data_IF_065424417210
#
_entry.id   IF_065424417210
#
_cell.length_a   1.000
_cell.length_b   1.000
_cell.length_c   1.000
_cell.angle_alpha   90.00
_cell.angle_beta   90.00
_cell.angle_gamma   90.00
#
_symmetry.space_group_name_H-M   'P 1'
#
loop_
_entity.id
_entity.type
_entity.pdbx_description
1 polymer ?
#
# COMPACT_ATOMS: atom_id res chain seq x y z
N UNK A 1 35.99 24.47 9.51
CA UNK A 1 36.11 24.41 8.08
C UNK A 1 35.68 22.62 8.14
N UNK A 2 36.47 21.85 8.34
CA UNK A 2 36.91 20.13 7.94
C UNK A 2 35.67 19.51 9.04
N UNK A 3 35.25 20.27 10.62
CA UNK A 3 34.51 19.42 11.48
C UNK A 3 33.08 20.10 10.92
N UNK A 4 32.88 21.10 10.77
CA UNK A 4 31.89 21.40 10.15
C UNK A 4 30.94 20.71 9.05
N UNK A 5 32.03 20.77 8.17
CA UNK A 5 31.45 19.88 7.07
C UNK A 5 31.03 18.44 7.16
N UNK A 6 31.85 17.88 8.09
CA UNK A 6 31.10 16.29 8.92
C UNK A 6 30.02 16.18 9.23
N UNK A 7 29.78 17.51 10.34
CA UNK A 7 28.36 18.22 10.77
C UNK A 7 27.08 18.34 9.80
N UNK A 8 27.55 19.27 8.72
CA UNK A 8 26.46 19.14 7.87
C UNK A 8 26.45 17.67 6.89
N UNK A 9 27.46 17.24 6.85
CA UNK A 9 27.40 15.53 6.33
C UNK A 9 26.54 14.16 6.93
N UNK A 10 26.79 14.85 8.23
CA UNK A 10 25.83 13.81 9.11
C UNK A 10 24.30 14.36 9.15
N UNK A 11 24.60 15.85 9.67
CA UNK A 11 23.05 16.20 9.67
C UNK A 11 21.54 15.50 8.27
N UNK A 12 22.91 15.64 6.69
CA UNK A 12 22.50 15.37 5.79
C UNK A 12 21.65 14.07 5.26
N UNK A 13 23.21 12.63 5.97
CA UNK A 13 22.41 11.30 5.95
C UNK A 13 21.62 11.15 7.06
N UNK A 14 21.13 11.68 8.16
CA UNK A 14 20.15 11.42 9.25
C UNK A 14 18.71 12.11 8.73
N UNK A 15 18.65 12.42 8.03
CA UNK A 15 17.35 13.41 7.31
C UNK A 15 16.97 12.44 6.56
N UNK A 16 17.55 12.00 5.11
CA UNK A 16 17.33 10.83 4.69
C UNK A 16 17.05 9.24 5.07
N UNK A 17 17.86 9.04 6.14
CA UNK A 17 16.93 7.80 6.89
C UNK A 17 15.64 7.77 7.45
N UNK A 18 15.29 8.90 7.63
CA UNK A 18 13.83 9.41 8.30
C UNK A 18 12.69 9.20 7.37
N UNK A 19 12.96 10.36 6.11
CA UNK A 19 12.48 9.97 5.19
C UNK A 19 11.83 8.78 4.76
N UNK A 20 12.93 8.11 3.94
CA UNK A 20 13.26 6.99 3.09
C UNK A 20 12.23 5.65 4.13
N UNK A 21 12.12 5.43 4.98
CA UNK A 21 11.31 5.34 6.36
C UNK A 21 10.02 5.46 5.71
N UNK A 22 9.56 6.81 6.09
CA UNK A 22 7.97 7.17 5.70
C UNK A 22 7.47 6.68 4.01
N UNK A 23 8.69 7.06 3.44
CA UNK A 23 7.81 6.66 1.81
C UNK A 23 7.94 5.60 1.32
N UNK A 24 8.66 4.46 2.35
CA UNK A 24 8.73 3.10 1.88
C UNK A 24 7.30 2.56 3.05
N UNK A 25 7.43 3.38 4.25
CA UNK A 25 5.85 3.00 4.73
C UNK A 25 4.62 2.67 4.37
N UNK A 26 4.78 4.31 4.01
CA UNK A 26 3.89 4.47 2.78
C UNK A 26 3.04 3.55 1.37
N UNK A 27 4.44 3.32 0.87
CA UNK A 27 4.41 2.42 -0.30
C UNK A 27 3.90 0.84 0.08
N UNK A 28 4.87 0.25 1.95
CA UNK A 28 3.85 -0.75 2.03
C UNK A 28 2.85 -1.52 2.56
N UNK A 29 1.90 0.00 3.21
CA UNK A 29 0.71 -0.26 3.69
C UNK A 29 -0.35 -0.03 2.38
N UNK A 30 -0.22 1.15 1.72
CA UNK A 30 -0.55 1.12 0.18
C UNK A 30 -0.71 0.53 -0.60
N UNK A 31 -0.26 -0.57 -0.74
CA UNK A 31 0.18 -1.72 -1.41
C UNK A 31 -0.69 -2.93 -0.38
N UNK A 32 -0.92 -3.11 0.86
CA UNK A 32 -1.37 -4.40 1.67
C UNK A 32 -2.85 -3.88 1.34
N UNK A 33 -3.12 -2.75 1.83
CA UNK A 33 -4.38 -2.24 1.67
C UNK A 33 -5.02 -2.85 -0.07
N UNK A 34 -3.98 -2.27 -1.64
CA UNK A 34 -4.46 -2.64 -2.69
C UNK A 34 -4.61 -4.21 -3.06
N UNK A 35 -3.95 -5.25 -1.75
CA UNK A 35 -3.86 -6.38 -2.53
C UNK A 35 -5.35 -6.75 -1.67
N UNK A 36 -5.86 -6.64 -0.99
CA UNK A 36 -7.52 -7.06 -0.04
C UNK A 36 -8.36 -5.90 -0.72
N UNK A 37 -8.61 -5.16 -1.05
CA UNK A 37 -9.42 -3.81 -1.78
C UNK A 37 -9.08 -2.90 -2.88
N UNK A 38 -8.51 -4.08 -3.97
CA UNK A 38 -7.98 -2.88 -5.21
C UNK A 38 -9.24 -2.26 -5.98
N UNK A 39 -10.55 -2.27 -5.41
CA UNK A 39 -11.67 -1.65 -6.31
C UNK A 39 -11.60 -0.18 -5.41
N UNK A 40 -11.62 -0.60 -4.27
CA UNK A 40 -11.83 0.73 -3.01
C UNK A 40 -10.63 1.50 -3.21
N UNK A 41 -9.45 0.99 -3.32
CA UNK A 41 -8.20 1.71 -3.35
C UNK A 41 -8.52 2.87 -4.37
N UNK A 42 -8.62 2.09 -5.74
CA UNK A 42 -8.20 2.91 -7.16
C UNK A 42 -9.57 3.98 -7.10
N UNK A 43 -10.96 3.72 -6.80
CA UNK A 43 -11.97 4.59 -6.40
C UNK A 43 -11.50 5.85 -5.62
N UNK A 44 -10.73 5.71 -4.45
CA UNK A 44 -10.52 6.69 -3.54
C UNK A 44 -9.14 7.34 -3.77
N UNK A 45 -8.38 7.02 -4.98
CA UNK A 45 -7.34 7.35 -6.09
C UNK A 45 -7.88 8.38 -6.95
N UNK A 46 -8.39 7.81 -7.74
CA UNK A 46 -9.61 8.98 -8.59
C UNK A 46 -10.37 9.90 -7.90
N UNK A 47 -11.00 10.20 -6.62
CA UNK A 47 -11.67 10.96 -6.20
C UNK A 47 -10.58 12.05 -5.49
N UNK A 48 -9.50 11.24 -5.01
CA UNK A 48 -8.39 12.06 -3.83
C UNK A 48 -7.92 13.15 -5.01
N UNK A 49 -7.53 12.06 -6.20
CA UNK A 49 -6.00 13.43 -6.78
C UNK A 49 -6.89 13.43 -8.69
N UNK A 50 -8.30 13.41 -8.48
CA UNK A 50 -9.05 13.68 -9.51
C UNK A 50 -8.64 13.39 -11.00
N UNK A 51 -8.30 11.78 -10.98
CA UNK A 51 -8.04 10.88 -11.32
C UNK A 51 -8.90 10.50 -12.74
N UNK A 52 -8.78 10.00 -13.71
CA UNK A 52 -10.02 8.67 -14.54
C UNK A 52 -9.47 7.68 -13.74
N UNK A 53 -10.15 6.68 -13.53
CA UNK A 53 -9.90 5.03 -13.49
C UNK A 53 -9.44 4.45 -14.83
N UNK A 54 -9.24 4.94 -15.80
CA UNK A 54 -8.59 3.90 -16.75
C UNK A 54 -7.01 4.63 -17.27
N UNK A 55 -6.89 5.72 -16.34
CA UNK A 55 -5.54 6.44 -16.40
C UNK A 55 -4.85 5.77 -15.31
N UNK A 56 -5.05 5.28 -14.51
CA UNK A 56 -4.80 4.51 -13.60
C UNK A 56 -4.17 3.00 -13.68
N UNK A 57 -4.16 2.28 -15.00
CA UNK A 57 -3.64 1.64 -15.50
C UNK A 57 -2.42 1.68 -16.09
N UNK A 58 -2.62 2.73 -16.80
CA UNK A 58 -1.35 3.56 -17.23
C UNK A 58 -0.37 3.84 -16.78
N UNK A 59 -0.94 4.84 -15.24
CA UNK A 59 0.37 4.54 -14.49
C UNK A 59 0.48 3.76 -13.49
N UNK A 60 -0.23 2.33 -13.06
CA UNK A 60 0.04 1.20 -12.66
C UNK A 60 1.53 0.84 -13.71
N UNK A 61 1.67 0.39 -15.04
CA UNK A 61 2.35 0.34 -15.61
C UNK A 61 3.63 0.94 -15.62
N UNK A 62 3.36 2.10 -15.50
CA UNK A 62 4.55 3.25 -15.86
C UNK A 62 5.32 3.18 -14.30
N UNK A 63 4.66 3.29 -13.04
CA UNK A 63 5.02 2.89 -11.70
C UNK A 63 5.94 1.65 -11.84
N UNK A 64 5.85 0.83 -12.22
CA UNK A 64 6.35 -0.34 -12.19
C UNK A 64 5.46 -1.27 -11.79
N UNK A 65 4.45 -1.64 -12.11
CA UNK A 65 2.90 -2.43 -11.73
C UNK A 65 3.05 -2.64 -9.67
N UNK A 66 2.77 -1.39 -9.29
CA UNK A 66 3.10 -1.31 -7.96
C UNK A 66 1.88 0.01 -7.54
N UNK A 67 0.88 -0.71 -6.96
CA UNK A 67 0.18 0.55 -6.72
C UNK A 67 0.30 1.86 -5.47
N UNK A 68 1.34 1.06 -4.38
CA UNK A 68 1.83 2.13 -3.41
C UNK A 68 2.83 2.90 -4.12
N UNK A 69 3.54 2.97 -5.31
CA UNK A 69 3.96 4.05 -6.22
C UNK A 69 3.12 4.49 -7.30
N UNK A 70 2.26 4.49 -7.87
CA UNK A 70 1.01 4.90 -8.14
C UNK A 70 0.82 6.10 -7.12
N UNK A 71 -0.04 5.21 -5.85
CA UNK A 71 -0.20 6.17 -4.91
C UNK A 71 0.66 7.42 -4.46
N UNK A 72 1.91 7.13 -4.36
CA UNK A 72 2.83 7.51 -3.90
C UNK A 72 3.37 9.30 -5.01
N UNK A 73 3.72 8.35 -6.45
CA UNK A 73 3.38 9.24 -7.51
C UNK A 73 2.29 10.28 -7.56
N UNK A 74 1.22 10.02 -7.30
CA UNK A 74 -0.28 11.00 -7.41
C UNK A 74 -0.07 11.88 -5.98
N UNK A 75 0.45 11.78 -5.28
CA UNK A 75 0.94 12.34 -4.16
C UNK A 75 1.66 13.62 -4.25
N UNK A 76 3.28 13.18 -5.33
CA UNK A 76 3.98 14.32 -5.75
C UNK A 76 3.49 15.31 -6.93
N UNK A 77 2.83 14.18 -7.44
CA UNK A 77 2.07 15.08 -8.85
C UNK A 77 0.85 16.19 -7.75
N UNK A 78 0.05 16.09 -7.13
CA UNK A 78 -0.21 16.75 -6.34
C UNK A 78 0.47 17.76 -5.84
N UNK A 79 1.13 17.49 -5.07
CA UNK A 79 2.54 18.71 -3.99
C UNK A 79 2.80 19.33 -5.09
N UNK A 80 3.43 19.18 -6.10
CA UNK A 80 4.57 20.05 -6.88
C UNK A 80 4.01 20.21 -7.97
N UNK A 81 2.31 20.26 -8.20
CA UNK A 81 1.79 20.67 -9.37
C UNK A 81 1.76 20.12 -10.56
N UNK A 82 2.93 19.23 -10.94
CA UNK A 82 3.37 18.72 -12.18
C UNK A 82 2.43 18.01 -12.55
N UNK A 83 2.28 17.45 -13.76
CA UNK A 83 1.12 16.56 -14.31
C UNK A 83 2.06 15.07 -14.11
N UNK A 84 0.98 14.06 -13.62
CA UNK A 84 1.64 12.87 -13.39
C UNK A 84 2.22 11.76 -14.30
N UNK A 85 2.21 12.35 -15.47
CA UNK A 85 2.98 12.12 -16.89
C UNK A 85 4.40 12.33 -16.77
N UNK A 86 4.73 13.49 -15.49
CA UNK A 86 6.25 14.37 -15.96
C UNK A 86 6.86 13.37 -14.55
N UNK A 87 5.97 13.16 -13.59
CA UNK A 87 5.97 12.30 -12.53
C UNK A 87 6.74 10.98 -12.45
N UNK A 88 6.07 10.19 -13.63
CA UNK A 88 6.12 8.94 -14.08
C UNK A 88 7.36 8.93 -14.85
N UNK A 89 8.01 10.23 -15.83
CA UNK A 89 9.18 10.35 -15.90
C UNK A 89 10.24 10.35 -15.44
N UNK A 90 10.20 10.81 -14.54
CA UNK A 90 11.28 11.08 -13.03
C UNK A 90 11.14 9.68 -13.10
N UNK A 91 10.09 8.85 -12.43
CA UNK A 91 10.67 7.83 -11.54
C UNK A 91 11.22 7.08 -12.60
N UNK A 92 10.59 6.93 -14.22
CA UNK A 92 11.10 6.22 -15.06
C UNK A 92 12.81 6.31 -15.29
N UNK A 93 13.48 7.56 -14.97
CA UNK A 93 14.71 7.74 -14.90
C UNK A 93 15.56 7.64 -13.61
N UNK A 94 14.79 7.87 -12.58
CA UNK A 94 15.62 8.03 -11.24
C UNK A 94 15.30 6.61 -10.19
N UNK A 95 14.65 5.69 -11.11
CA UNK A 95 13.73 4.52 -9.95
C UNK A 95 15.16 4.43 -9.39
N UNK A 96 16.36 3.76 -10.09
CA UNK A 96 17.42 2.96 -9.68
C UNK A 96 18.39 3.90 -8.21
N UNK A 97 18.09 5.38 -8.30
CA UNK A 97 18.36 5.99 -6.77
C UNK A 97 17.14 5.91 -5.71
N UNK A 98 15.53 5.53 -6.20
CA UNK A 98 14.75 5.53 -4.84
C UNK A 98 13.87 7.02 -5.14
N UNK A 99 12.34 7.31 -4.67
CA UNK A 99 12.44 8.23 -4.52
C UNK A 99 12.89 9.35 -3.63
N UNK A 100 13.30 9.56 -2.74
CA UNK A 100 14.23 10.77 -2.23
C UNK A 100 14.91 11.65 -3.69
N UNK A 101 15.62 10.64 -4.30
CA UNK A 101 16.37 11.61 -5.74
C UNK A 101 15.39 11.99 -6.60
N UNK A 102 14.21 11.56 -6.54
CA UNK A 102 13.04 12.03 -7.36
C UNK A 102 12.42 13.66 -6.42
N UNK A 103 12.41 13.40 -5.54
CA UNK A 103 11.57 14.11 -4.43
C UNK A 103 12.45 15.79 -4.51
N UNK A 104 13.95 15.24 -4.67
CA UNK A 104 15.05 16.37 -4.94
C UNK A 104 15.25 17.22 -6.05
N UNK A 105 14.80 16.26 -7.40
CA UNK A 105 14.36 16.90 -8.59
C UNK A 105 13.58 17.18 -9.00
N UNK A 106 12.60 17.35 -8.27
CA UNK A 106 11.09 17.98 -8.36
C UNK A 106 10.88 18.94 -7.57
N UNK A 107 11.68 19.52 -6.80
CA UNK A 107 11.88 20.54 -5.78
C UNK A 107 11.35 20.54 -4.02
N UNK A 108 10.69 19.40 -4.02
CA UNK A 108 10.15 18.86 -2.42
C UNK A 108 11.47 18.53 -1.62
N UNK A 109 12.36 19.44 -1.31
CA UNK A 109 13.25 19.32 -0.29
C UNK A 109 13.47 19.96 0.63
N UNK A 110 14.29 19.22 1.90
CA UNK A 110 14.26 19.86 3.04
C UNK A 110 14.26 21.81 3.15
N UNK A 111 13.25 22.29 3.54
CA UNK A 111 13.56 23.86 3.74
C UNK A 111 12.97 24.37 2.61
N UNK A 112 12.03 23.57 1.28
CA UNK A 112 11.16 24.21 0.67
C UNK A 112 9.56 23.94 1.47
N UNK A 113 8.94 25.26 0.96
CA UNK A 113 7.53 25.29 1.44
C UNK A 113 6.41 24.44 1.50
N UNK A 114 6.96 23.15 0.49
CA UNK A 114 6.48 21.81 0.40
C UNK A 114 6.61 20.81 1.30
N UNK A 115 7.76 20.68 2.27
CA UNK A 115 8.75 19.63 2.23
C UNK A 115 7.52 18.89 3.34
N UNK A 116 7.44 20.18 4.19
CA UNK A 116 6.77 19.08 6.05
C UNK A 116 5.22 18.68 5.33
N UNK A 117 4.49 19.96 4.84
CA UNK A 117 3.04 19.61 4.11
C UNK A 117 3.00 18.65 3.67
N UNK A 118 4.10 17.73 2.27
CA UNK A 118 4.29 16.46 1.82
C UNK A 118 3.87 15.69 2.48
N UNK A 119 4.99 15.52 3.57
CA UNK A 119 5.28 14.70 4.58
C UNK A 119 4.51 14.15 5.45
N UNK A 120 4.00 15.60 5.99
CA UNK A 120 2.43 15.01 6.65
C UNK A 120 1.31 14.72 5.91
N UNK A 121 1.07 14.41 4.65
CA UNK A 121 0.13 14.16 3.86
C UNK A 121 0.61 12.47 3.40
N UNK A 122 1.42 12.32 3.49
CA UNK A 122 2.50 10.82 3.41
C UNK A 122 2.23 9.79 4.76
N UNK A 123 1.99 10.55 5.80
CA UNK A 123 2.00 9.81 6.88
C UNK A 123 -0.12 9.57 7.04
N UNK A 124 -0.65 10.83 6.93
CA UNK A 124 -1.75 10.79 7.23
C UNK A 124 -2.49 9.71 5.89
N UNK A 125 -2.24 9.35 4.90
CA UNK A 125 -2.63 8.48 3.97
C UNK A 125 -1.93 7.49 4.10
N UNK A 126 -0.88 6.90 4.93
CA UNK A 126 -0.12 5.65 5.02
C UNK A 126 -0.96 5.15 6.48
N UNK A 127 -1.47 5.89 7.59
CA UNK A 127 -1.97 5.50 8.82
C UNK A 127 -3.54 5.51 7.97
N UNK A 128 -3.90 5.96 7.05
CA UNK A 128 -5.08 5.71 6.40
C UNK A 128 -5.35 4.50 5.87
N UNK A 129 -4.48 3.93 4.82
CA UNK A 129 -4.52 2.54 4.42
C UNK A 129 -4.30 1.39 5.57
N UNK A 130 -3.44 1.74 6.11
CA UNK A 130 -3.25 0.60 7.34
C UNK A 130 -4.78 0.32 8.28
N UNK A 131 -5.18 1.46 8.50
CA UNK A 131 -6.54 1.47 9.47
C UNK A 131 -8.02 0.75 8.62
N UNK A 132 -7.33 0.96 7.07
CA UNK A 132 -8.68 0.28 6.20
C UNK A 132 -8.29 -1.07 6.29
N UNK A 133 -7.22 -1.62 6.23
CA UNK A 133 -6.80 -2.72 6.12
C UNK A 133 -6.75 -3.64 7.26
N UNK A 134 -6.42 -2.62 8.40
CA UNK A 134 -7.11 -3.45 10.08
C UNK A 134 -8.37 -4.23 9.86
N UNK A 135 -9.43 -2.97 9.25
CA UNK A 135 -10.47 -3.00 9.12
C UNK A 135 -11.09 -4.42 8.71
N UNK A 136 -10.82 -4.41 7.45
CA UNK A 136 -10.88 -5.05 6.47
C UNK A 136 -10.41 -6.69 7.10
N UNK A 137 -9.04 -6.75 8.23
CA UNK A 137 -9.45 -7.94 8.35
C UNK A 137 -10.19 -8.59 9.79
N UNK A 138 -10.11 -7.46 10.45
CA UNK A 138 -11.05 -7.33 11.98
C UNK A 138 -12.54 -7.82 11.23
N UNK A 139 -13.18 -7.59 9.52
CA UNK A 139 -14.54 -8.06 9.31
C UNK A 139 -14.49 -9.30 9.21
N UNK A 140 -13.52 -9.90 7.94
CA UNK A 140 -12.92 -10.89 6.95
C UNK A 140 -12.58 -12.11 8.52
N UNK A 141 -12.00 -11.95 9.31
CA UNK A 141 -11.65 -12.82 10.59
C UNK A 141 -12.60 -13.44 11.03
N UNK A 142 -13.84 -12.58 11.25
CA UNK A 142 -14.99 -12.66 12.15
C UNK A 142 -15.93 -13.48 11.23
N UNK A 143 -15.86 -13.85 9.47
CA UNK A 143 -16.75 -14.62 9.35
C UNK A 143 -15.95 -16.07 8.61
N UNK A 144 -14.35 -15.82 9.42
CA UNK A 144 -14.23 -16.93 8.98
C UNK A 144 -13.61 -17.91 9.97
N UNK A 145 -14.19 -17.61 11.11
CA UNK A 145 -14.24 -18.77 12.22
C UNK A 145 -15.74 -19.73 11.52
N UNK A 146 -14.69 -20.82 11.93
CA UNK A 146 -15.57 -22.08 11.43
C UNK A 146 -15.97 -22.46 13.02
N UNK A 147 -17.82 -23.01 12.75
CA UNK A 147 -18.77 -22.99 13.78
C UNK A 147 -17.18 -23.77 14.89
N UNK A 148 -16.96 -23.39 16.16
CA UNK A 148 -16.15 -24.70 17.04
C UNK A 148 -16.88 -25.84 16.89
N UNK A 149 -16.67 -26.86 16.56
CA UNK A 149 -17.28 -28.09 16.58
C UNK A 149 -17.35 -28.23 18.45
N UNK A 150 -18.65 -28.46 18.66
CA UNK A 150 -18.71 -28.52 19.86
C UNK A 150 -18.63 -30.35 20.26
N UNK A 151 -17.55 -30.38 20.99
CA UNK A 151 -17.13 -31.95 20.95
C UNK A 151 -18.09 -32.81 21.16
N UNK A 152 -18.71 -33.52 20.92
CA UNK A 152 -19.90 -34.46 21.13
C UNK A 152 -19.60 -35.02 21.94
N UNK A 153 -20.18 -34.93 23.43
CA UNK A 153 -20.04 -36.20 24.42
C UNK A 153 -19.76 -37.78 23.51
N UNK A 154 -18.51 -38.60 24.56
CA UNK A 154 -18.37 -39.72 23.83
C UNK A 154 -19.70 -40.64 24.81
N UNK A 155 -20.18 -41.18 23.70
CA UNK A 155 -21.13 -42.38 24.38
C UNK A 155 -20.82 -43.71 23.55
N UNK A 156 -20.23 -44.33 24.53
CA UNK A 156 -20.01 -45.95 24.53
C UNK A 156 -20.49 -46.52 23.37
N UNK A 157 -19.36 -47.25 22.55
CA UNK A 157 -19.86 -48.77 21.81
C UNK A 157 -21.13 -49.32 21.92
N UNK A 158 -21.92 -49.65 20.92
CA UNK A 158 -21.98 -51.23 20.37
C UNK A 158 -22.49 -51.32 19.16
N UNK A 159 -21.79 -52.31 18.65
CA UNK A 159 -21.87 -53.43 17.43
C UNK A 159 -23.29 -53.21 16.57
N UNK A 160 -23.23 -53.61 15.73
CA UNK A 160 -24.21 -54.43 14.56
C UNK A 160 -25.23 -53.27 13.81
N UNK A 161 -24.97 -53.79 12.32
CA UNK A 161 -25.18 -54.91 12.10
C UNK A 161 -25.64 -54.01 10.12
N UNK A 162 -24.95 -54.51 8.64
CA UNK A 162 -25.42 -55.48 7.63
C UNK A 162 -26.50 -53.93 6.91
N UNK A 163 -25.93 -54.34 5.71
CA UNK A 163 -27.15 -54.58 4.15
C UNK A 163 -27.36 -52.85 3.76
N UNK A 164 -27.37 -52.83 3.03
CA UNK A 164 -26.94 -53.42 1.60
C UNK A 164 -27.32 -52.98 0.31
N UNK A 165 -26.11 -53.03 -1.04
CA UNK A 165 -26.93 -52.89 -1.90
C UNK A 165 -27.46 -51.68 -2.88
N UNK A 166 -25.84 -51.02 -3.68
CA UNK A 166 -26.59 -50.96 -5.13
C UNK A 166 -27.86 -50.53 -5.66
N UNK A 167 -27.80 -49.02 -5.97
CA UNK A 167 -28.19 -48.91 -7.76
C UNK A 167 -27.61 -47.57 -8.00
N UNK A 168 -27.23 -47.71 -9.43
CA UNK A 168 -26.74 -46.47 -10.05
C UNK A 168 -28.44 -45.78 -10.68
N UNK A 169 -27.91 -44.55 -11.66
CA UNK A 169 -28.58 -44.24 -12.91
C UNK A 169 -29.35 -43.38 -12.45
N UNK A 170 -29.31 -42.02 -13.28
CA UNK A 170 -29.67 -41.06 -14.17
C UNK A 170 -30.96 -40.20 -13.46
N UNK A 171 -30.53 -38.95 -13.56
CA UNK A 171 -30.92 -38.29 -14.70
C UNK A 171 -30.34 -36.34 -14.91
#
# INVERSE_FOLDING_TARGET
MRKLFFLLLLIATSCSSFAQDRLSLFISRANKYASVELSNYRKRLCVEYHTRGNLLDDYYRACGCDWGHVGLALEIARTSGKHMRDICQYYKRYRKYGWDRILLEIGIRPGSDYYDSFYDRIDCESRYWHKHYDIYHDHHDRYHHPHKRYKHHDWDDDDDDDDDDDDDDDD
#
